data_IF_304563847302
#
_entry.id   IF_304563847302
#
_cell.length_a   1.000
_cell.length_b   1.000
_cell.length_c   1.000
_cell.angle_alpha   90.00
_cell.angle_beta   90.00
_cell.angle_gamma   90.00
#
_symmetry.space_group_name_H-M   'P 1'
#
loop_
_entity.id
_entity.type
_entity.pdbx_description
1 polymer ?
#
# COMPACT_ATOMS: atom_id res chain seq x y z
N UNK A 1 25.21 15.15 10.26
CA UNK A 1 24.15 13.88 10.32
C UNK A 1 23.12 15.00 11.07
N UNK A 2 21.71 14.89 9.86
CA UNK A 2 20.72 15.37 10.20
C UNK A 2 19.96 14.25 11.24
N UNK A 3 19.14 15.32 12.10
CA UNK A 3 18.52 14.80 13.53
C UNK A 3 17.26 13.71 13.18
N UNK A 4 16.44 12.97 12.78
CA UNK A 4 15.16 12.40 12.83
C UNK A 4 14.07 13.33 13.49
N UNK A 5 13.23 13.59 12.77
CA UNK A 5 11.88 14.37 13.40
C UNK A 5 11.62 13.49 15.13
N UNK A 6 11.67 12.12 15.19
CA UNK A 6 11.23 11.12 15.97
C UNK A 6 13.06 11.29 16.99
N UNK A 7 13.87 11.28 16.31
CA UNK A 7 15.45 12.00 17.29
C UNK A 7 14.84 12.79 17.92
N UNK A 8 14.52 14.02 17.26
CA UNK A 8 14.29 15.55 17.76
C UNK A 8 13.26 15.37 19.00
N UNK A 9 12.24 14.58 18.56
CA UNK A 9 10.98 14.46 19.62
C UNK A 9 11.65 13.35 20.96
N UNK A 10 12.03 12.68 20.71
CA UNK A 10 12.70 12.22 21.97
C UNK A 10 13.74 12.69 22.74
N UNK A 11 14.45 14.02 21.73
CA UNK A 11 15.49 14.59 22.92
C UNK A 11 14.48 15.65 23.60
N UNK A 12 13.93 16.24 23.08
CA UNK A 12 13.27 17.35 23.41
C UNK A 12 12.14 16.43 24.45
N UNK A 13 11.24 15.79 24.22
CA UNK A 13 10.49 14.96 25.75
C UNK A 13 11.36 15.21 26.74
N UNK A 14 12.87 14.73 26.56
CA UNK A 14 13.69 14.05 27.80
C UNK A 14 14.33 15.35 28.29
N UNK A 15 14.48 16.55 27.25
CA UNK A 15 15.23 17.77 27.93
C UNK A 15 14.45 18.29 28.78
N UNK A 16 12.97 18.08 27.96
CA UNK A 16 11.71 19.02 28.74
C UNK A 16 11.67 18.76 30.44
N UNK A 17 11.37 17.39 30.30
CA UNK A 17 11.53 16.76 31.40
C UNK A 17 12.25 16.78 32.26
N UNK A 18 13.59 16.87 31.95
CA UNK A 18 14.76 17.00 32.77
C UNK A 18 15.15 18.47 33.65
N UNK A 19 14.36 19.92 32.49
CA UNK A 19 14.97 21.32 32.43
C UNK A 19 13.63 21.64 33.83
N UNK A 20 12.38 21.03 33.62
CA UNK A 20 11.34 21.55 34.37
C UNK A 20 11.09 20.66 36.19
N UNK A 21 11.98 19.71 36.22
CA UNK A 21 12.05 19.58 37.32
C UNK A 21 13.32 19.68 38.46
N UNK A 22 14.27 20.30 37.84
CA UNK A 22 15.35 20.74 38.29
C UNK A 22 15.18 22.24 38.71
N UNK A 23 14.55 22.66 38.08
CA UNK A 23 14.13 24.75 38.50
C UNK A 23 13.35 24.77 39.92
N UNK A 24 12.69 24.00 40.41
CA UNK A 24 11.69 24.15 41.15
C UNK A 24 11.53 23.38 42.51
N UNK A 25 12.48 22.30 42.81
CA UNK A 25 13.01 21.86 44.19
C UNK A 25 11.81 21.04 44.74
N UNK A 26 11.07 20.19 43.49
CA UNK A 26 10.25 19.49 44.31
C UNK A 26 10.61 17.99 43.67
N UNK A 27 11.51 17.18 44.42
CA UNK A 27 12.17 15.71 44.21
C UNK A 27 11.04 14.72 44.47
N UNK A 28 9.39 15.24 44.98
CA UNK A 28 8.34 14.18 44.91
C UNK A 28 7.14 14.34 43.86
N UNK A 29 7.29 15.44 43.19
CA UNK A 29 6.27 15.95 41.74
C UNK A 29 6.56 15.03 40.56
N UNK A 30 8.13 14.75 40.41
CA UNK A 30 8.47 14.57 39.35
C UNK A 30 7.93 13.05 38.78
N UNK A 31 7.65 12.22 40.28
CA UNK A 31 7.44 10.73 39.54
C UNK A 31 5.69 10.26 39.34
N UNK A 32 4.89 11.51 40.07
CA UNK A 32 3.79 11.62 39.90
C UNK A 32 3.30 12.69 38.73
N UNK A 33 4.17 13.57 37.98
CA UNK A 33 3.85 13.94 36.81
C UNK A 33 4.07 13.19 35.73
N UNK A 34 5.46 12.70 35.42
CA UNK A 34 5.79 11.27 34.60
C UNK A 34 4.64 10.21 34.60
N UNK A 35 4.19 9.39 35.82
CA UNK A 35 3.21 8.94 36.08
C UNK A 35 1.51 9.23 34.82
N UNK A 36 1.55 10.60 34.59
CA UNK A 36 0.16 10.85 33.99
C UNK A 36 1.04 11.12 32.76
N UNK A 37 1.96 11.27 31.99
CA UNK A 37 2.28 11.45 30.68
C UNK A 37 2.59 9.81 29.69
N UNK A 38 1.37 10.25 28.75
CA UNK A 38 1.52 8.67 28.28
C UNK A 38 2.83 8.97 27.54
N UNK A 39 3.09 7.63 26.99
CA UNK A 39 4.63 7.32 26.40
C UNK A 39 4.35 7.57 24.92
N UNK A 40 5.32 7.85 24.61
CA UNK A 40 4.81 8.36 23.02
C UNK A 40 4.89 7.01 21.67
N UNK A 41 3.55 7.66 21.57
CA UNK A 41 2.89 6.72 20.44
C UNK A 41 3.83 5.67 19.50
N UNK A 42 4.75 6.69 19.60
CA UNK A 42 6.07 5.65 18.30
C UNK A 42 7.02 5.00 18.95
N UNK A 43 7.04 4.57 20.40
CA UNK A 43 8.32 4.80 21.09
C UNK A 43 8.78 3.38 20.82
N UNK A 44 7.88 2.27 21.12
CA UNK A 44 7.87 0.78 20.62
C UNK A 44 7.36 0.08 19.43
N UNK A 45 6.97 1.66 18.70
CA UNK A 45 6.39 0.83 17.11
C UNK A 45 8.05 0.42 16.17
N UNK A 46 7.94 -0.55 15.71
CA UNK A 46 8.60 -1.20 13.96
C UNK A 46 8.39 -0.25 13.40
N UNK A 47 9.52 0.39 12.61
CA UNK A 47 9.69 1.25 11.43
C UNK A 47 9.74 0.08 9.95
N UNK A 48 8.76 0.22 9.18
CA UNK A 48 9.07 -0.23 7.79
C UNK A 48 9.17 1.01 6.46
N UNK A 49 10.07 1.05 5.85
CA UNK A 49 9.90 2.02 4.58
C UNK A 49 8.73 1.23 3.07
N UNK A 50 8.04 1.98 2.55
CA UNK A 50 6.99 1.08 1.81
C UNK A 50 6.82 2.63 0.73
N UNK A 51 6.33 2.16 -0.40
CA UNK A 51 5.65 3.28 -1.24
C UNK A 51 4.34 3.38 -1.08
N UNK A 52 3.85 4.57 -1.42
CA UNK A 52 2.19 4.60 -1.56
C UNK A 52 1.91 4.35 -2.34
N UNK A 53 0.82 3.53 -2.48
CA UNK A 53 0.00 2.57 -3.35
C UNK A 53 -0.71 3.48 -4.83
N UNK A 54 -1.30 5.00 -3.92
CA UNK A 54 -2.31 5.58 -4.17
C UNK A 54 -2.12 6.01 -6.12
N UNK A 55 -0.87 6.43 -6.65
CA UNK A 55 -0.44 6.64 -7.80
C UNK A 55 1.09 6.70 -8.32
N UNK A 56 1.54 6.60 -9.54
CA UNK A 56 2.42 7.12 -9.71
C UNK A 56 3.47 7.69 -9.56
N UNK A 57 3.43 8.85 -8.82
CA UNK A 57 4.40 9.44 -8.01
C UNK A 57 5.35 8.96 -7.05
N UNK A 58 4.51 7.53 -6.63
CA UNK A 58 5.48 6.57 -5.51
C UNK A 58 6.10 7.24 -4.13
N UNK A 59 5.41 8.06 -3.80
CA UNK A 59 6.26 8.76 -2.46
C UNK A 59 6.34 7.73 -1.57
N UNK A 60 7.48 7.73 -1.34
CA UNK A 60 8.27 6.92 0.10
C UNK A 60 7.34 7.17 1.17
N UNK A 61 7.10 6.20 2.19
CA UNK A 61 6.20 6.27 3.56
C UNK A 61 7.07 5.51 4.71
N UNK A 62 6.47 5.96 5.55
CA UNK A 62 7.27 5.28 7.01
C UNK A 62 5.88 4.54 7.56
N UNK A 63 5.93 3.41 7.81
CA UNK A 63 5.05 2.68 8.25
C UNK A 63 5.35 2.10 9.51
N UNK A 64 4.44 2.61 10.40
CA UNK A 64 4.90 2.11 12.24
C UNK A 64 3.39 1.01 12.55
N UNK A 65 4.52 -0.20 12.78
CA UNK A 65 3.56 -0.84 13.20
C UNK A 65 3.86 -1.58 14.96
N UNK A 66 2.85 -1.81 15.64
CA UNK A 66 2.97 -2.45 17.02
C UNK A 66 2.59 -4.04 17.04
N UNK A 67 3.07 -4.83 18.00
CA UNK A 67 2.64 -6.18 17.93
C UNK A 67 4.04 -6.90 17.12
N UNK A 68 4.20 -8.09 18.04
CA UNK A 68 5.25 -8.87 17.93
C UNK A 68 4.77 -10.39 17.72
N UNK A 69 4.84 -11.16 16.57
CA UNK A 69 4.80 -12.05 16.19
C UNK A 69 4.97 -13.28 17.16
N UNK A 70 6.21 -12.72 17.86
CA UNK A 70 7.20 -13.69 18.71
C UNK A 70 6.17 -14.07 20.01
N UNK A 71 5.27 -12.71 20.61
CA UNK A 71 4.66 -13.11 21.44
C UNK A 71 3.17 -13.29 20.91
N UNK A 72 2.83 -14.09 19.99
CA UNK A 72 1.45 -13.89 19.42
C UNK A 72 0.61 -13.10 19.96
N UNK A 73 1.21 -11.50 19.87
CA UNK A 73 0.81 -10.03 19.43
C UNK A 73 0.84 -10.42 17.92
N UNK A 74 -0.73 -10.03 17.77
CA UNK A 74 -1.09 -9.60 16.24
C UNK A 74 -0.03 -8.12 15.59
N UNK A 75 0.15 -7.78 14.93
CA UNK A 75 0.87 -6.86 13.76
C UNK A 75 -0.34 -6.09 13.57
N UNK A 76 0.14 -4.48 14.34
CA UNK A 76 -1.40 -3.72 13.18
C UNK A 76 -0.53 -2.85 13.37
N UNK A 77 -0.65 -1.88 12.17
CA UNK A 77 -0.09 -0.27 11.59
C UNK A 77 -1.22 0.73 12.74
N UNK A 78 -0.09 1.44 13.17
CA UNK A 78 -0.42 2.36 14.26
C UNK A 78 -0.71 3.57 13.44
N UNK A 79 0.54 4.14 12.58
CA UNK A 79 1.10 5.47 12.24
C UNK A 79 1.27 5.16 10.92
N UNK A 80 1.28 5.94 9.84
CA UNK A 80 2.20 6.77 8.72
C UNK A 80 2.13 7.74 8.08
N UNK A 81 3.19 8.03 7.78
CA UNK A 81 3.87 9.35 7.52
C UNK A 81 4.93 9.35 6.20
N UNK A 82 4.83 10.32 5.43
CA UNK A 82 6.24 10.35 4.53
C UNK A 82 7.52 10.42 5.11
N UNK A 83 8.44 9.60 3.90
CA UNK A 83 10.03 9.20 4.48
C UNK A 83 10.37 10.65 3.94
N UNK A 84 11.11 11.38 5.14
CA UNK A 84 11.81 12.73 5.10
C UNK A 84 13.45 12.23 3.76
N UNK A 85 13.52 10.88 3.80
CA UNK A 85 14.67 10.54 3.21
C UNK A 85 14.58 10.00 2.10
N UNK A 86 13.16 9.57 1.10
CA UNK A 86 13.09 9.38 0.03
C UNK A 86 13.01 10.66 -1.08
N UNK A 87 13.38 11.03 -2.08
CA UNK A 87 13.71 11.74 -3.23
C UNK A 87 12.91 12.70 -3.68
N UNK A 88 11.74 11.92 -4.27
CA UNK A 88 10.70 12.66 -4.40
C UNK A 88 9.67 13.50 -3.73
N UNK A 89 8.97 12.70 -2.47
CA UNK A 89 8.61 13.70 -1.28
C UNK A 89 8.87 13.72 -0.75
N UNK A 90 9.93 13.76 -0.07
CA UNK A 90 10.84 14.53 1.52
C UNK A 90 10.10 14.57 1.84
N UNK A 91 9.28 13.43 2.49
CA UNK A 91 8.24 13.76 3.79
C UNK A 91 6.63 14.04 3.83
N UNK A 92 6.85 14.91 2.70
CA UNK A 92 5.35 15.34 2.10
C UNK A 92 4.37 14.28 1.87
N UNK A 93 3.37 14.88 2.04
CA UNK A 93 2.20 13.35 1.70
C UNK A 93 1.03 14.32 1.54
N UNK A 94 0.23 13.70 -0.25
CA UNK A 94 -0.89 14.38 -0.51
C UNK A 94 -1.96 13.88 0.93
N UNK A 95 -3.35 14.17 0.66
CA UNK A 95 -4.26 13.81 1.70
C UNK A 95 -4.37 12.28 1.61
N UNK A 96 -4.44 11.82 0.54
CA UNK A 96 -4.65 10.45 0.11
C UNK A 96 -3.59 9.71 0.72
N UNK A 97 -2.25 9.85 0.72
CA UNK A 97 -1.66 9.29 1.68
C UNK A 97 -1.41 9.41 2.83
N UNK A 98 -1.71 10.65 3.33
CA UNK A 98 -1.64 10.65 4.90
C UNK A 98 -3.12 9.81 5.63
N UNK A 99 -4.16 9.44 4.75
CA UNK A 99 -5.53 9.01 4.99
C UNK A 99 -5.38 7.51 4.75
N UNK A 100 -4.10 7.01 4.73
CA UNK A 100 -3.59 5.48 4.24
C UNK A 100 -3.73 4.99 5.49
N UNK A 101 -3.90 4.91 7.15
CA UNK A 101 -3.97 4.81 7.94
C UNK A 101 -5.70 4.25 8.04
N UNK A 102 -6.11 5.21 7.58
CA UNK A 102 -7.45 4.66 7.42
C UNK A 102 -8.14 3.57 6.61
N UNK A 103 -7.24 4.38 5.08
CA UNK A 103 -7.84 2.84 4.24
C UNK A 103 -7.32 1.53 4.46
N UNK A 104 -6.35 1.34 5.35
CA UNK A 104 -5.36 0.04 5.60
C UNK A 104 -6.57 -0.77 6.69
N UNK A 105 -7.10 0.38 7.47
CA UNK A 105 -8.00 -0.61 8.88
C UNK A 105 -9.76 -0.38 8.54
N UNK A 106 -9.77 -0.01 7.34
CA UNK A 106 -11.08 0.22 6.89
C UNK A 106 -11.74 -0.94 7.06
N UNK A 107 -13.13 -0.76 7.42
CA UNK A 107 -13.61 -2.52 7.60
C UNK A 107 -14.59 -3.02 6.15
N UNK A 108 -14.51 -1.41 5.52
CA UNK A 108 -15.24 -2.42 3.78
C UNK A 108 -14.77 -2.37 2.64
N UNK A 109 -13.17 -2.74 3.24
CA UNK A 109 -11.77 -3.20 2.76
C UNK A 109 -12.08 -4.53 2.01
N UNK A 110 -12.26 -5.00 0.80
CA UNK A 110 -12.02 -6.47 0.33
C UNK A 110 -10.61 -6.97 0.83
N UNK A 111 -11.09 -7.80 1.31
CA UNK A 111 -9.73 -8.97 1.61
C UNK A 111 -9.49 -10.34 0.76
N UNK A 112 -10.43 -10.31 0.42
CA UNK A 112 -11.10 -11.54 -0.15
C UNK A 112 -11.17 -11.72 -1.51
N UNK A 113 -11.28 -12.28 -3.09
CA UNK A 113 -11.99 -12.59 -3.90
C UNK A 113 -13.18 -12.71 -3.38
N UNK A 114 -14.03 -12.19 -4.97
CA UNK A 114 -15.75 -11.98 -4.43
C UNK A 114 -16.33 -12.45 -5.98
N UNK A 115 -16.58 -13.62 -5.90
CA UNK A 115 -17.71 -13.99 -7.72
C UNK A 115 -18.99 -13.65 -7.22
N UNK A 116 -19.31 -13.47 -8.08
CA UNK A 116 -20.93 -13.19 -8.56
C UNK A 116 -21.26 -14.14 -9.67
N UNK A 117 -21.80 -15.29 -9.28
CA UNK A 117 -22.55 -16.08 -10.63
C UNK A 117 -23.08 -15.39 -11.94
N UNK A 118 -23.00 -15.90 -13.00
CA UNK A 118 -24.10 -15.21 -14.10
C UNK A 118 -26.04 -15.23 -13.52
N UNK A 119 -26.32 -14.05 -14.26
CA UNK A 119 -27.86 -13.66 -13.55
C UNK A 119 -28.02 -13.70 -11.91
N UNK A 120 -26.90 -13.45 -11.33
CA UNK A 120 -27.68 -12.86 -9.60
C UNK A 120 -26.84 -11.60 -9.56
N UNK A 121 -27.63 -11.47 -8.47
CA UNK A 121 -26.72 -9.99 -7.83
C UNK A 121 -26.13 -10.10 -7.36
N UNK A 122 -25.96 -11.25 -6.28
CA UNK A 122 -25.31 -11.54 -4.78
C UNK A 122 -23.60 -11.89 -5.34
N UNK A 123 -22.74 -11.42 -4.29
CA UNK A 123 -21.22 -11.64 -4.23
C UNK A 123 -21.14 -12.39 -3.65
N UNK A 124 -20.33 -13.82 -3.86
CA UNK A 124 -20.07 -14.66 -2.81
C UNK A 124 -18.40 -14.76 -2.65
N UNK A 125 -17.84 -14.87 -1.35
CA UNK A 125 -16.48 -14.91 -1.39
C UNK A 125 -15.84 -16.60 -1.62
N UNK A 126 -14.97 -16.51 -2.55
CA UNK A 126 -14.32 -17.29 -2.66
C UNK A 126 -12.83 -17.65 -2.41
N UNK A 127 -12.32 -18.47 -2.37
CA UNK A 127 -10.48 -18.87 -2.59
C UNK A 127 -10.00 -18.05 -3.59
N UNK A 128 -8.87 -17.79 -3.00
CA UNK A 128 -7.47 -17.16 -4.08
C UNK A 128 -7.59 -18.27 -5.49
N UNK A 129 -7.30 -19.64 -5.03
CA UNK A 129 -6.80 -20.86 -5.87
C UNK A 129 -8.18 -20.47 -6.88
N UNK A 130 -9.72 -20.73 -6.74
CA UNK A 130 -10.72 -20.81 -7.37
C UNK A 130 -10.77 -19.81 -7.93
N UNK A 131 -10.38 -18.19 -7.65
CA UNK A 131 -10.67 -17.19 -8.51
C UNK A 131 -9.25 -17.45 -9.65
N UNK A 132 -8.04 -17.46 -9.68
CA UNK A 132 -7.29 -18.01 -10.73
C UNK A 132 -7.57 -18.52 -11.41
N UNK A 133 -7.56 -19.88 -11.17
CA UNK A 133 -8.14 -21.08 -11.92
C UNK A 133 -9.34 -20.21 -12.93
N UNK A 134 -10.30 -19.81 -12.31
CA UNK A 134 -11.24 -19.12 -13.50
C UNK A 134 -10.92 -18.32 -14.75
N UNK A 135 -10.02 -17.66 -13.74
CA UNK A 135 -9.56 -16.38 -14.63
C UNK A 135 -9.06 -16.96 -15.64
N UNK A 136 -7.48 -17.57 -15.21
CA UNK A 136 -6.92 -18.02 -16.26
C UNK A 136 -7.15 -19.15 -17.07
N UNK A 137 -8.32 -20.14 -17.06
CA UNK A 137 -9.50 -20.86 -18.08
C UNK A 137 -9.89 -19.97 -18.84
N UNK A 138 -10.81 -18.81 -18.16
CA UNK A 138 -11.39 -18.03 -19.24
C UNK A 138 -10.57 -17.44 -20.32
N UNK A 139 -9.59 -16.75 -19.69
CA UNK A 139 -8.58 -16.23 -20.66
C UNK A 139 -8.04 -17.04 -21.99
N UNK A 140 -7.32 -18.37 -21.01
CA UNK A 140 -6.66 -19.38 -22.31
C UNK A 140 -7.82 -19.97 -22.96
N UNK A 141 -9.58 -20.41 -22.73
CA UNK A 141 -10.44 -20.35 -23.63
C UNK A 141 -10.30 -19.69 -24.57
N UNK A 142 -11.00 -18.37 -24.12
CA UNK A 142 -11.22 -17.56 -25.59
C UNK A 142 -9.69 -16.89 -26.44
N UNK A 143 -8.34 -16.94 -25.58
CA UNK A 143 -7.27 -16.82 -26.30
C UNK A 143 -7.20 -17.59 -27.30
N UNK A 144 -7.17 -18.99 -26.99
CA UNK A 144 -7.09 -20.38 -28.16
C UNK A 144 -8.04 -20.29 -29.65
N UNK A 145 -9.18 -19.84 -28.60
CA UNK A 145 -9.88 -19.30 -30.07
C UNK A 145 -10.00 -18.58 -31.09
N UNK A 146 -9.21 -17.32 -30.38
CA UNK A 146 -8.99 -15.75 -30.90
C UNK A 146 -7.58 -15.21 -31.21
N UNK A 147 -6.94 -15.77 -30.76
CA UNK A 147 -5.42 -15.38 -30.84
C UNK A 147 -4.94 -15.27 -32.63
N UNK A 148 -4.47 -14.49 -32.84
CA UNK A 148 -3.83 -14.09 -34.59
C UNK A 148 -2.36 -13.89 -34.49
N UNK A 149 -1.94 -15.05 -34.92
CA UNK A 149 -0.23 -15.25 -35.21
C UNK A 149 0.69 -14.05 -35.74
N UNK A 150 -0.63 -14.37 -37.22
CA UNK A 150 0.10 -13.72 -38.70
C UNK A 150 -1.81 -13.16 -39.15
N UNK A 151 -1.24 -12.30 -39.85
CA UNK A 151 -2.40 -11.30 -40.66
C UNK A 151 -2.79 -11.96 -41.85
N UNK A 152 -3.53 -11.53 -42.93
CA UNK A 152 -3.96 -12.22 -44.14
C UNK A 152 -2.72 -11.97 -44.94
N UNK A 153 -1.49 -11.11 -44.73
CA UNK A 153 -0.30 -10.81 -45.38
C UNK A 153 0.87 -11.68 -45.05
N UNK A 154 0.24 -12.33 -44.30
CA UNK A 154 1.41 -13.61 -43.75
C UNK A 154 2.47 -12.77 -43.03
N UNK A 155 2.32 -11.44 -42.49
CA UNK A 155 3.12 -10.76 -41.27
C UNK A 155 2.79 -11.59 -39.75
N UNK A 156 4.20 -10.91 -39.35
CA UNK A 156 3.53 -12.01 -37.71
C UNK A 156 2.96 -10.58 -37.14
N UNK A 157 2.28 -11.38 -36.07
CA UNK A 157 0.92 -9.77 -35.40
C UNK A 157 0.97 -10.18 -33.89
N UNK A 158 0.81 -11.53 -33.87
CA UNK A 158 0.70 -12.06 -32.20
C UNK A 158 -0.35 -11.38 -31.34
N UNK A 159 -1.37 -11.10 -32.05
CA UNK A 159 -2.52 -10.44 -31.69
C UNK A 159 -3.67 -11.22 -31.06
N UNK A 160 -4.13 -10.55 -30.06
CA UNK A 160 -5.61 -10.79 -29.27
C UNK A 160 -6.59 -9.88 -29.10
N UNK A 161 -7.30 -9.84 -29.86
CA UNK A 161 -8.50 -9.01 -29.88
C UNK A 161 -9.72 -9.00 -29.04
N UNK A 162 -9.99 -9.89 -28.51
CA UNK A 162 -11.24 -10.64 -28.47
C UNK A 162 -11.50 -10.45 -26.82
N UNK A 163 -10.04 -10.25 -25.66
CA UNK A 163 -9.93 -9.73 -24.72
C UNK A 163 -9.20 -8.25 -24.44
N UNK A 164 -9.79 -7.41 -23.49
CA UNK A 164 -9.25 -5.64 -23.39
C UNK A 164 -8.74 -6.03 -21.62
N UNK A 165 -7.84 -5.13 -21.56
CA UNK A 165 -7.34 -5.23 -20.17
C UNK A 165 -7.69 -3.28 -19.57
N UNK A 166 -8.03 -3.37 -19.03
CA UNK A 166 -8.81 -1.88 -18.34
C UNK A 166 -7.76 -1.93 -16.75
N UNK A 167 -6.50 -0.61 -16.86
CA UNK A 167 -5.97 -0.38 -15.81
C UNK A 167 -6.44 0.75 -14.77
N UNK A 168 -6.09 1.20 -14.25
CA UNK A 168 -6.05 2.80 -13.26
C UNK A 168 -4.65 3.16 -12.84
N UNK A 169 -5.18 4.29 -12.44
CA UNK A 169 -3.69 5.17 -12.15
C UNK A 169 -3.27 5.27 -10.60
N UNK A 170 -4.37 4.13 -9.97
CA UNK A 170 -3.69 3.72 -8.61
C UNK A 170 -2.75 2.96 -8.35
N UNK A 171 -1.37 2.76 -8.85
CA UNK A 171 -0.87 2.01 -8.67
C UNK A 171 1.04 2.49 -8.50
N UNK A 172 1.55 2.18 -8.52
CA UNK A 172 3.14 2.21 -8.33
C UNK A 172 3.45 1.94 -10.03
N UNK A 173 4.67 2.83 -10.58
CA UNK A 173 5.45 2.51 -11.47
C UNK A 173 5.99 1.09 -12.04
N UNK A 174 6.41 0.42 -10.97
CA UNK A 174 6.47 -0.72 -11.24
C UNK A 174 5.94 -1.63 -11.07
N UNK A 175 4.66 -1.66 -10.89
CA UNK A 175 3.57 -2.14 -10.48
C UNK A 175 2.56 -2.24 -12.12
N UNK A 176 2.45 -0.99 -12.71
CA UNK A 176 2.42 -0.57 -13.68
C UNK A 176 2.71 -1.48 -15.03
N UNK A 177 4.65 -0.65 -14.64
CA UNK A 177 5.36 -1.69 -15.86
C UNK A 177 5.33 -3.07 -16.13
N UNK A 178 5.54 -3.80 -14.81
CA UNK A 178 4.90 -5.29 -14.86
C UNK A 178 3.38 -5.44 -15.49
N UNK A 179 2.50 -4.59 -15.09
CA UNK A 179 1.00 -5.02 -16.16
C UNK A 179 1.53 -4.88 -17.09
N UNK A 180 1.78 -3.84 -17.41
CA UNK A 180 1.70 -3.92 -18.91
C UNK A 180 2.52 -4.73 -19.91
N UNK A 181 3.57 -5.23 -19.31
CA UNK A 181 4.62 -6.22 -19.75
C UNK A 181 3.82 -7.78 -19.70
N UNK A 182 3.13 -7.79 -18.73
CA UNK A 182 1.91 -8.99 -18.42
C UNK A 182 1.19 -9.17 -19.63
N UNK A 183 0.19 -8.01 -19.98
CA UNK A 183 -1.03 -7.73 -21.07
C UNK A 183 0.03 -7.85 -22.19
N UNK A 184 0.87 -7.25 -22.44
CA UNK A 184 1.39 -7.14 -23.83
C UNK A 184 2.42 -8.71 -24.48
N UNK A 185 2.87 -9.39 -23.32
CA UNK A 185 3.25 -10.64 -23.92
C UNK A 185 2.29 -11.75 -24.03
N UNK A 186 0.82 -11.43 -23.31
CA UNK A 186 -0.20 -12.44 -23.68
C UNK A 186 -1.09 -11.94 -25.17
N UNK A 187 -0.43 -11.11 -25.90
CA UNK A 187 -1.13 -10.33 -27.17
C UNK A 187 -2.10 -9.57 -27.09
N UNK A 188 -2.80 -9.07 -25.77
CA UNK A 188 -3.91 -8.36 -25.40
C UNK A 188 -3.48 -7.10 -26.25
N UNK A 189 -4.39 -6.05 -27.18
CA UNK A 189 -4.16 -4.86 -27.55
C UNK A 189 -4.74 -3.65 -27.20
N UNK A 190 -6.13 -4.41 -26.56
CA UNK A 190 -7.00 -3.54 -25.82
C UNK A 190 -7.08 -3.07 -24.58
N UNK A 191 -5.57 -2.35 -24.40
CA UNK A 191 -5.07 -2.01 -22.69
C UNK A 191 -5.49 -0.40 -22.89
N UNK A 192 -6.50 -0.06 -21.73
CA UNK A 192 -6.63 1.23 -21.80
C UNK A 192 -6.61 1.76 -19.80
N UNK A 193 -6.27 2.88 -19.64
CA UNK A 193 -6.08 3.53 -18.10
C UNK A 193 -7.26 4.65 -18.29
N UNK A 194 -7.49 4.32 -16.85
CA UNK A 194 -8.41 5.67 -16.65
C UNK A 194 -7.92 6.92 -17.15
N UNK A 195 -6.76 7.19 -16.28
CA UNK A 195 -6.05 8.34 -17.02
C UNK A 195 -5.45 8.78 -18.17
N UNK A 196 -5.63 7.86 -19.69
CA UNK A 196 -5.17 7.76 -20.45
C UNK A 196 -6.39 8.36 -21.38
N UNK A 197 -7.00 9.75 -20.78
CA UNK A 197 -8.17 9.92 -22.46
C UNK A 197 -7.19 10.97 -22.84
#
# INVERSE_FOLDING_TARGET
MAVTRRQFMKVSAAGLAASSVGALGFTGAGDALAAGVRPFKLERATETRNACPYCAVACGVLIYSLGDKSKNAKSSIIHVEGDPDHPVNRGTLCARGAASLGYIHSANRLKYPMHRKPGTDKFERVSWDFALDRIVKLMKEDRDKNFIAKNRDGVTVNRWLSTGFFGGSSLSNEAGYLTYKFVRSTGILGFEDQARI
#
